data_IF_647729535035
#
_entry.id   IF_647729535035
#
_cell.length_a   1.000
_cell.length_b   1.000
_cell.length_c   1.000
_cell.angle_alpha   90.00
_cell.angle_beta   90.00
_cell.angle_gamma   90.00
#
_symmetry.space_group_name_H-M   'P 1'
#
loop_
_entity.id
_entity.type
_entity.pdbx_description
1 polymer ?
#
# COMPACT_ATOMS: atom_id res chain seq x y z
N UNK A 1 10.58 -21.42 -26.82
CA UNK A 1 8.54 -21.99 -27.03
C UNK A 1 7.98 -21.34 -26.36
N UNK A 2 7.24 -20.67 -27.46
CA UNK A 2 5.79 -20.40 -26.47
C UNK A 2 4.78 -21.01 -25.73
N UNK A 3 4.77 -21.06 -24.24
CA UNK A 3 4.00 -21.91 -23.65
C UNK A 3 2.56 -22.24 -23.94
N UNK A 4 1.95 -23.21 -24.24
CA UNK A 4 0.10 -23.08 -24.89
C UNK A 4 -0.70 -23.26 -23.66
N UNK A 5 -1.02 -21.87 -23.98
CA UNK A 5 -2.14 -21.67 -23.20
C UNK A 5 -3.57 -22.50 -23.10
N UNK A 6 -3.46 -23.05 -22.30
CA UNK A 6 -4.51 -24.26 -21.88
C UNK A 6 -5.33 -23.60 -21.14
N UNK A 7 -6.81 -23.55 -21.55
CA UNK A 7 -8.19 -23.39 -20.96
C UNK A 7 -8.56 -24.29 -20.29
N UNK A 8 -8.43 -24.60 -18.63
CA UNK A 8 -8.63 -25.79 -18.42
C UNK A 8 -10.22 -25.46 -17.53
N UNK A 9 -11.32 -26.28 -17.72
CA UNK A 9 -12.26 -26.17 -16.95
C UNK A 9 -12.14 -26.00 -15.83
N UNK A 10 -12.67 -25.66 -14.45
CA UNK A 10 -12.45 -26.29 -13.01
C UNK A 10 -13.68 -27.69 -13.18
N UNK A 11 -13.03 -28.58 -12.70
CA UNK A 11 -13.95 -29.76 -12.53
C UNK A 11 -14.86 -29.13 -10.90
N UNK A 12 -16.00 -29.57 -11.22
CA UNK A 12 -16.62 -29.90 -10.12
C UNK A 12 -16.38 -30.57 -8.73
N UNK A 13 -15.94 -30.05 -7.54
CA UNK A 13 -15.75 -30.98 -7.01
C UNK A 13 -16.89 -31.10 -6.30
N UNK A 14 -17.03 -32.56 -6.11
CA UNK A 14 -18.16 -32.81 -5.17
C UNK A 14 -17.56 -33.08 -4.12
N UNK A 15 -18.27 -33.46 -2.57
CA UNK A 15 -18.19 -34.12 -1.55
C UNK A 15 -17.28 -32.60 -0.44
N UNK A 16 -17.90 -31.29 -0.96
CA UNK A 16 -17.50 -30.44 -0.09
C UNK A 16 -18.10 -29.60 1.78
N UNK A 17 -17.20 -30.07 1.98
CA UNK A 17 -17.69 -29.57 3.44
C UNK A 17 -18.12 -28.13 3.84
N UNK A 18 -19.10 -27.45 2.67
CA UNK A 18 -19.77 -25.90 3.43
C UNK A 18 -20.26 -25.90 4.26
N UNK A 19 -20.85 -24.87 4.85
CA UNK A 19 -21.89 -24.77 5.48
C UNK A 19 -23.65 -25.25 5.33
N UNK A 20 -24.02 -25.98 6.06
CA UNK A 20 -25.58 -26.82 5.61
C UNK A 20 -26.07 -25.76 5.55
N UNK A 21 -26.28 -24.28 6.33
CA UNK A 21 -27.22 -23.63 6.02
C UNK A 21 -26.89 -22.68 4.58
N UNK A 22 -26.23 -22.88 4.26
CA UNK A 22 -25.80 -22.00 2.73
C UNK A 22 -26.94 -22.72 1.61
N UNK A 23 -27.64 -21.51 0.50
CA UNK A 23 -28.23 -22.06 -0.16
C UNK A 23 -27.61 -23.25 -1.24
N UNK A 24 -28.14 -23.91 -1.98
CA UNK A 24 -27.24 -25.32 -2.46
C UNK A 24 -26.91 -24.37 -4.05
N UNK A 25 -27.35 -23.30 -4.39
CA UNK A 25 -27.22 -22.77 -5.63
C UNK A 25 -25.70 -21.79 -4.92
N UNK A 26 -25.61 -21.36 -3.32
CA UNK A 26 -24.31 -20.52 -3.37
C UNK A 26 -23.18 -22.03 -3.13
N UNK A 27 -23.36 -23.05 -2.42
CA UNK A 27 -22.57 -24.06 -2.37
C UNK A 27 -21.65 -24.66 -3.46
N UNK A 28 -22.18 -24.66 -4.89
CA UNK A 28 -22.28 -25.22 -5.99
C UNK A 28 -21.17 -24.42 -6.84
N UNK A 29 -21.79 -22.67 -6.51
CA UNK A 29 -20.74 -21.33 -7.16
C UNK A 29 -19.66 -21.70 -6.24
N UNK A 30 -19.07 -21.68 -4.76
CA UNK A 30 -17.78 -21.69 -3.77
C UNK A 30 -17.62 -22.84 -4.66
N UNK A 31 -18.02 -24.06 -4.31
CA UNK A 31 -17.41 -25.47 -5.00
C UNK A 31 -17.10 -25.33 -6.41
N UNK A 32 -17.34 -24.24 -7.40
CA UNK A 32 -16.97 -24.51 -8.58
C UNK A 32 -15.82 -23.61 -8.55
N UNK A 33 -15.49 -22.64 -7.92
CA UNK A 33 -14.82 -21.78 -7.33
C UNK A 33 -13.35 -22.28 -6.54
N UNK A 34 -13.07 -23.31 -6.30
CA UNK A 34 -12.17 -23.92 -5.19
C UNK A 34 -12.29 -23.66 -3.87
N UNK A 35 -13.48 -23.21 -3.35
CA UNK A 35 -13.74 -22.92 -1.92
C UNK A 35 -14.10 -24.24 -1.44
N UNK A 36 -13.44 -24.78 -0.84
CA UNK A 36 -13.50 -26.70 -0.27
C UNK A 36 -13.89 -26.92 1.14
N UNK A 37 -13.84 -25.87 2.27
CA UNK A 37 -14.12 -25.62 3.70
C UNK A 37 -14.93 -24.08 4.10
N UNK A 38 -15.50 -24.39 5.32
CA UNK A 38 -16.12 -23.25 5.91
C UNK A 38 -15.44 -21.82 6.19
N UNK A 39 -13.91 -22.82 6.35
CA UNK A 39 -12.88 -21.88 7.27
C UNK A 39 -12.56 -20.80 6.23
N UNK A 40 -12.57 -21.11 4.53
CA UNK A 40 -12.18 -20.09 3.43
C UNK A 40 -13.31 -19.27 3.24
N UNK A 41 -14.49 -19.69 3.95
CA UNK A 41 -15.52 -18.50 4.14
C UNK A 41 -15.45 -17.26 4.66
N UNK A 42 -14.29 -17.55 5.53
CA UNK A 42 -13.94 -16.69 6.43
C UNK A 42 -13.55 -15.07 6.23
N UNK A 43 -13.90 -13.84 7.07
CA UNK A 43 -13.92 -12.81 6.24
C UNK A 43 -13.52 -11.50 7.61
N UNK A 44 -13.56 -12.69 8.78
CA UNK A 44 -12.92 -11.60 10.34
C UNK A 44 -11.59 -11.54 9.88
N UNK A 45 -11.27 -10.50 10.87
CA UNK A 45 -9.43 -10.51 10.89
C UNK A 45 -8.85 -11.95 11.63
N UNK A 46 -9.61 -13.01 12.17
CA UNK A 46 -8.92 -13.89 13.12
C UNK A 46 -8.95 -15.06 12.07
N UNK A 47 -9.24 -15.05 10.78
CA UNK A 47 -8.50 -15.39 9.73
C UNK A 47 -7.72 -15.10 8.84
N UNK A 48 -6.84 -14.08 9.36
CA UNK A 48 -5.93 -13.48 8.65
C UNK A 48 -4.48 -14.15 8.92
N UNK A 49 -3.82 -14.35 7.91
CA UNK A 49 -2.45 -15.24 8.15
C UNK A 49 -1.53 -14.60 8.92
N UNK A 50 -0.68 -15.30 9.53
CA UNK A 50 0.09 -14.96 10.81
C UNK A 50 1.30 -13.91 10.12
N UNK A 51 1.91 -12.95 10.14
CA UNK A 51 2.81 -12.39 9.99
C UNK A 51 4.11 -13.05 10.02
N UNK A 52 4.29 -14.09 11.11
CA UNK A 52 5.35 -14.52 11.18
C UNK A 52 6.14 -15.64 10.24
N UNK A 53 5.34 -15.82 8.90
CA UNK A 53 5.70 -16.66 8.30
C UNK A 53 5.85 -15.60 6.93
N UNK A 54 6.02 -14.50 7.18
CA UNK A 54 6.55 -13.27 6.06
C UNK A 54 7.94 -13.33 6.61
N UNK A 55 8.70 -14.03 5.30
CA UNK A 55 10.15 -14.30 5.93
C UNK A 55 10.86 -12.44 5.40
N UNK A 56 11.66 -12.39 6.27
CA UNK A 56 12.61 -10.66 6.64
C UNK A 56 11.87 -9.71 7.80
N UNK A 57 10.28 -10.32 8.16
CA UNK A 57 9.66 -9.72 8.97
C UNK A 57 10.24 -8.95 10.05
N UNK A 58 11.00 -10.26 10.99
CA UNK A 58 11.61 -9.88 12.12
C UNK A 58 12.98 -9.23 12.28
N UNK A 59 13.65 -9.14 10.71
CA UNK A 59 15.09 -8.36 10.47
C UNK A 59 14.66 -6.77 9.98
N UNK A 60 13.00 -6.97 9.73
CA UNK A 60 12.62 -5.51 9.34
C UNK A 60 12.32 -4.58 10.52
N UNK A 61 11.77 -5.10 11.52
CA UNK A 61 11.12 -5.04 12.63
C UNK A 61 12.36 -4.73 13.58
N UNK A 62 13.10 -5.30 13.73
CA UNK A 62 14.77 -4.77 14.76
C UNK A 62 15.11 -3.56 13.81
N UNK A 63 15.33 -3.63 12.83
CA UNK A 63 15.87 -2.25 12.01
C UNK A 63 15.01 -0.57 12.45
N UNK A 64 14.00 -1.35 11.96
CA UNK A 64 12.88 -0.21 12.68
C UNK A 64 12.91 0.11 13.76
N UNK A 65 13.26 -0.79 14.61
CA UNK A 65 13.22 -0.37 16.28
C UNK A 65 14.02 0.74 16.28
N UNK A 66 15.55 -0.05 16.38
CA UNK A 66 16.81 0.49 16.07
C UNK A 66 16.87 2.25 15.25
N UNK A 67 16.08 1.87 14.24
CA UNK A 67 15.90 3.56 13.64
C UNK A 67 15.61 4.46 14.97
N UNK A 68 14.41 3.76 15.44
CA UNK A 68 13.09 4.40 16.68
C UNK A 68 14.17 4.42 17.72
N UNK A 69 15.01 4.23 18.35
CA UNK A 69 15.91 4.35 19.02
C UNK A 69 17.26 5.13 18.91
N UNK A 70 17.66 5.52 18.31
CA UNK A 70 18.16 6.07 17.41
C UNK A 70 17.89 7.94 16.84
N UNK A 71 16.44 7.93 16.50
CA UNK A 71 15.67 8.79 16.01
C UNK A 71 16.35 9.11 14.73
N UNK A 72 16.64 8.10 14.00
CA UNK A 72 16.81 8.14 12.57
C UNK A 72 15.86 9.09 11.48
N UNK A 73 16.24 9.89 10.89
CA UNK A 73 14.88 9.81 9.36
C UNK A 73 14.88 9.12 8.77
N UNK A 74 13.28 8.39 8.73
CA UNK A 74 13.16 7.15 7.66
C UNK A 74 12.71 8.15 6.60
N UNK A 75 12.87 8.08 5.67
CA UNK A 75 12.64 8.20 4.66
C UNK A 75 11.62 6.97 3.55
N UNK A 76 10.15 7.15 3.93
CA UNK A 76 9.30 6.23 2.79
C UNK A 76 9.43 6.05 1.10
N UNK A 77 9.67 5.62 0.74
CA UNK A 77 9.54 5.81 -0.75
C UNK A 77 9.39 5.14 -1.64
N UNK A 78 7.95 5.62 -1.55
CA UNK A 78 6.99 4.54 -2.65
C UNK A 78 6.78 4.67 -3.91
N UNK A 79 5.99 3.68 -4.75
CA UNK A 79 5.17 4.02 -5.79
C UNK A 79 4.12 5.43 -6.21
N UNK A 80 4.24 5.44 -7.79
CA UNK A 80 2.78 6.53 -8.19
C UNK A 80 1.79 6.11 -8.28
N UNK A 81 1.41 4.91 -8.39
CA UNK A 81 0.30 4.04 -8.29
C UNK A 81 -0.77 4.03 -7.07
N UNK A 82 -2.25 3.92 -7.74
CA UNK A 82 -3.01 3.66 -6.20
C UNK A 82 -2.24 2.45 -5.43
N UNK A 83 -1.14 1.68 -5.43
CA UNK A 83 -0.50 0.67 -4.34
C UNK A 83 0.19 1.19 -3.87
N UNK A 84 1.19 1.90 -4.29
CA UNK A 84 2.42 2.77 -4.49
C UNK A 84 1.73 3.82 -2.90
N UNK A 85 0.49 4.55 -3.22
CA UNK A 85 0.42 6.03 -3.04
C UNK A 85 -0.53 5.19 -1.57
N UNK A 86 -1.35 4.02 -1.57
CA UNK A 86 -1.72 4.05 -0.25
C UNK A 86 -0.75 3.19 0.72
N UNK A 87 0.29 2.07 -0.20
CA UNK A 87 1.34 1.74 0.89
C UNK A 87 2.00 3.05 1.84
N UNK A 88 2.33 4.30 0.61
CA UNK A 88 3.10 5.71 1.39
C UNK A 88 2.34 5.93 2.76
N UNK A 89 0.38 6.37 2.31
CA UNK A 89 0.30 6.88 2.71
C UNK A 89 0.01 5.53 4.77
N UNK A 90 -0.30 4.12 4.56
CA UNK A 90 -0.58 3.61 5.65
C UNK A 90 0.85 3.46 6.64
N UNK A 91 2.06 3.57 5.55
CA UNK A 91 3.76 3.68 6.37
C UNK A 91 3.35 4.80 7.01
N UNK A 92 3.70 5.94 6.97
CA UNK A 92 3.16 7.00 7.32
C UNK A 92 2.49 7.47 8.50
N UNK A 93 1.75 7.26 8.23
CA UNK A 93 0.56 6.88 9.60
C UNK A 93 0.53 5.95 10.24
N UNK A 94 0.91 4.50 9.90
CA UNK A 94 1.13 3.81 11.17
C UNK A 94 2.39 3.94 11.71
N UNK A 95 3.84 4.76 11.16
CA UNK A 95 4.72 4.81 11.95
C UNK A 95 4.38 6.11 13.14
N UNK A 96 3.81 6.67 12.46
CA UNK A 96 3.60 8.11 12.92
C UNK A 96 2.33 7.70 14.73
N UNK A 97 1.46 6.56 14.37
CA UNK A 97 0.54 6.40 15.33
C UNK A 97 1.60 5.29 16.01
N UNK A 98 2.09 4.76 15.86
CA UNK A 98 3.63 4.11 16.71
C UNK A 98 4.33 4.94 17.70
N UNK A 99 4.07 6.07 17.41
CA UNK A 99 4.76 7.11 18.32
C UNK A 99 6.25 7.91 17.73
N UNK A 100 6.56 7.55 16.22
CA UNK A 100 7.64 7.83 15.80
C UNK A 100 7.40 8.93 14.36
N UNK A 101 7.59 10.11 15.08
CA UNK A 101 7.45 11.44 14.25
C UNK A 101 8.44 11.83 13.07
N UNK A 102 9.71 11.12 13.48
CA UNK A 102 10.93 11.47 12.43
C UNK A 102 10.73 10.70 11.07
N UNK A 103 9.98 11.28 10.49
CA UNK A 103 9.14 9.98 9.21
C UNK A 103 8.61 10.79 8.15
N UNK A 104 9.47 10.97 6.99
CA UNK A 104 9.08 12.09 5.84
C UNK A 104 8.97 10.71 4.76
N UNK A 105 8.02 11.10 3.49
CA UNK A 105 7.79 10.11 2.49
C UNK A 105 8.73 11.05 0.95
N UNK A 106 8.83 10.21 -0.05
CA UNK A 106 8.89 10.55 -1.36
C UNK A 106 8.53 9.52 -2.35
N UNK A 107 7.42 10.09 -3.09
CA UNK A 107 7.11 9.60 -4.36
C UNK A 107 7.88 9.94 -5.53
N UNK A 108 8.36 8.78 -6.75
CA UNK A 108 9.61 9.50 -7.21
C UNK A 108 8.19 9.67 -8.72
N UNK A 109 9.15 10.36 -9.36
CA UNK A 109 8.39 10.79 -10.75
C UNK A 109 8.57 9.70 -12.30
N UNK A 110 7.77 8.44 -12.38
CA UNK A 110 8.15 7.83 -12.99
C UNK A 110 8.56 8.14 -14.59
N UNK A 111 8.27 9.61 -14.72
CA UNK A 111 8.98 9.90 -16.34
C UNK A 111 10.83 10.39 -15.85
N UNK A 112 10.58 10.96 -14.88
CA UNK A 112 12.24 11.77 -14.46
C UNK A 112 12.75 10.71 -14.06
N UNK A 113 12.64 10.00 -13.23
CA UNK A 113 13.42 9.13 -12.30
C UNK A 113 13.38 7.70 -12.23
N UNK A 114 12.39 7.23 -13.18
CA UNK A 114 12.63 5.73 -13.58
C UNK A 114 11.52 5.34 -12.41
N UNK A 115 11.68 3.88 -12.62
CA UNK A 115 10.99 2.98 -11.54
C UNK A 115 11.42 2.38 -9.98
N UNK A 116 10.66 2.52 -9.63
CA UNK A 116 10.98 2.43 -7.79
C UNK A 116 12.31 3.17 -7.50
N UNK A 117 13.41 2.32 -6.44
CA UNK A 117 14.54 3.24 -5.86
C UNK A 117 15.63 3.45 -6.74
N UNK A 118 16.15 4.01 -7.87
CA UNK A 118 16.97 4.51 -8.39
C UNK A 118 18.24 5.25 -8.02
N UNK A 119 19.24 5.62 -8.27
CA UNK A 119 20.32 6.47 -7.41
C UNK A 119 19.69 7.77 -7.24
N UNK A 120 18.64 8.38 -8.17
CA UNK A 120 18.55 9.83 -8.42
C UNK A 120 17.44 10.06 -7.50
N UNK A 121 16.69 8.78 -6.98
CA UNK A 121 15.47 8.46 -6.15
C UNK A 121 16.29 8.88 -4.46
N UNK A 122 18.05 8.24 -4.80
CA UNK A 122 18.28 7.84 -3.55
C UNK A 122 18.86 9.72 -3.40
N UNK A 123 19.82 10.21 -4.46
CA UNK A 123 19.82 11.40 -4.16
C UNK A 123 18.62 12.53 -3.52
N UNK A 124 17.61 12.57 -4.03
CA UNK A 124 16.63 12.86 -3.23
C UNK A 124 16.49 12.75 -2.01
N UNK A 125 16.32 11.68 -1.81
CA UNK A 125 15.76 10.87 -0.19
C UNK A 125 17.41 11.69 0.88
N UNK A 126 18.29 11.41 -0.02
CA UNK A 126 19.70 12.24 1.00
C UNK A 126 20.19 13.57 1.10
N UNK A 127 19.33 14.31 -0.08
CA UNK A 127 19.17 15.83 0.14
C UNK A 127 18.13 16.32 0.77
N UNK A 128 16.92 15.29 0.96
CA UNK A 128 15.82 15.54 2.59
C UNK A 128 17.16 15.07 3.59
N UNK A 129 18.02 14.33 4.01
CA UNK A 129 18.16 14.03 5.16
C UNK A 129 17.88 13.04 5.54
N UNK A 130 17.46 11.86 4.57
CA UNK A 130 17.26 10.38 4.83
C UNK A 130 18.42 9.84 5.55
N UNK A 131 18.27 8.98 7.01
CA UNK A 131 19.34 8.81 7.50
C UNK A 131 18.62 6.68 7.56
N UNK A 132 17.99 6.69 7.26
CA UNK A 132 16.98 5.16 6.39
C UNK A 132 16.06 5.48 5.45
N UNK A 133 16.22 4.50 4.53
CA UNK A 133 15.22 4.31 3.25
C UNK A 133 13.95 3.18 3.29
N UNK A 134 12.99 3.13 3.81
CA UNK A 134 12.16 2.14 3.59
C UNK A 134 11.32 2.11 2.29
N UNK A 135 11.51 1.58 0.96
CA UNK A 135 10.49 1.44 0.31
C UNK A 135 9.41 0.70 0.19
N UNK A 136 8.83 1.26 -0.32
CA UNK A 136 6.80 0.26 -0.33
C UNK A 136 6.71 0.16 -1.84
N UNK A 137 5.76 -0.87 -1.94
CA UNK A 137 5.49 -1.68 -3.33
C UNK A 137 6.50 -1.37 -4.35
N UNK A 138 7.60 -1.13 -3.70
CA UNK A 138 8.83 -1.11 -4.55
C UNK A 138 9.86 -1.85 -4.24
N UNK A 139 11.41 -2.03 -5.09
CA UNK A 139 12.66 -2.26 -4.55
C UNK A 139 13.14 -3.06 -5.03
N UNK A 140 12.48 -4.54 -5.06
CA UNK A 140 13.36 -6.03 -5.24
C UNK A 140 13.75 -6.02 -5.99
N UNK A 141 13.99 -5.13 -6.96
CA UNK A 141 14.66 -4.92 -8.42
C UNK A 141 15.60 -3.80 -8.06
N UNK A 142 16.14 -2.86 -6.85
CA UNK A 142 16.08 -1.59 -7.24
C UNK A 142 18.05 -1.99 -7.31
N UNK A 143 18.90 -2.72 -7.52
CA UNK A 143 20.14 -3.14 -6.98
C UNK A 143 21.18 -2.17 -7.10
N UNK A 144 21.09 -0.94 -7.80
CA UNK A 144 21.44 0.40 -8.60
C UNK A 144 21.54 1.03 -7.09
N UNK A 145 19.98 1.56 -7.13
CA UNK A 145 19.88 2.40 -6.00
C UNK A 145 20.40 1.83 -4.44
N UNK A 146 19.83 0.69 -3.89
CA UNK A 146 20.53 0.25 -2.75
C UNK A 146 22.06 0.17 -2.32
N UNK A 147 22.91 -0.38 -3.64
CA UNK A 147 24.02 0.37 -3.71
C UNK A 147 24.56 1.87 -3.67
N UNK A 148 23.98 3.03 -4.32
CA UNK A 148 24.10 3.63 -3.88
C UNK A 148 23.25 5.08 -2.62
N UNK A 149 22.59 4.24 -2.33
CA UNK A 149 22.35 4.30 -0.85
C UNK A 149 23.10 3.75 0.03
N UNK A 150 24.08 2.89 0.35
CA UNK A 150 24.86 2.79 1.02
C UNK A 150 26.55 3.38 0.99
N UNK A 151 26.66 3.42 -0.43
CA UNK A 151 27.89 4.54 -1.10
C UNK A 151 27.57 5.95 0.10
N UNK A 152 26.59 6.41 0.13
CA UNK A 152 25.89 7.30 1.16
C UNK A 152 25.65 7.22 2.82
N UNK A 153 25.68 5.76 3.41
CA UNK A 153 25.81 5.31 4.06
C UNK A 153 24.55 5.21 4.87
N UNK A 154 23.28 4.86 3.76
CA UNK A 154 22.42 5.06 4.08
C UNK A 154 21.60 3.98 4.13
N UNK A 155 21.18 2.83 5.17
CA UNK A 155 20.76 1.70 5.27
C UNK A 155 19.32 1.46 4.81
N UNK A 156 18.81 0.26 3.77
CA UNK A 156 17.60 0.21 3.27
C UNK A 156 16.73 -0.69 3.87
N UNK A 157 15.76 -0.90 4.01
CA UNK A 157 14.48 -1.87 4.11
C UNK A 157 13.74 -1.51 2.60
N UNK A 158 13.29 -2.92 2.25
CA UNK A 158 12.74 -2.97 1.24
C UNK A 158 11.17 -3.64 1.35
N UNK A 159 10.15 -3.30 0.91
CA UNK A 159 9.07 -3.73 1.25
C UNK A 159 8.05 -3.52 -0.17
N UNK A 160 7.84 -4.85 -0.43
CA UNK A 160 7.57 -4.97 -1.88
C UNK A 160 6.70 -5.97 -2.00
N UNK A 161 6.09 -6.42 -3.07
CA UNK A 161 5.31 -7.53 -3.57
C UNK A 161 5.62 -8.39 -5.00
N UNK A 162 6.55 -7.61 -5.40
CA UNK A 162 6.71 -7.79 -7.27
C UNK A 162 7.43 -9.68 -7.06
N UNK A 163 7.72 -10.18 -8.41
CA UNK A 163 8.30 -11.12 -8.47
C UNK A 163 9.95 -10.63 -8.24
N UNK A 164 10.73 -11.22 -7.20
CA UNK A 164 12.03 -10.61 -7.61
C UNK A 164 13.08 -11.74 -8.93
N UNK A 165 14.29 -11.15 -9.37
CA UNK A 165 14.53 -11.26 -9.94
C UNK A 165 15.64 -12.29 -9.49
N UNK A 166 16.98 -12.63 -10.26
CA UNK A 166 17.97 -13.59 -10.35
C UNK A 166 18.37 -14.04 -9.24
N UNK A 167 18.68 -12.55 -9.04
CA UNK A 167 19.46 -12.11 -7.75
C UNK A 167 18.43 -10.46 -6.91
N UNK A 168 19.13 -10.59 -5.54
CA UNK A 168 18.18 -9.77 -4.56
C UNK A 168 19.16 -8.32 -4.05
N UNK A 169 18.75 -7.20 -4.15
CA UNK A 169 19.64 -6.37 -3.80
C UNK A 169 20.28 -6.33 -2.32
N UNK A 170 21.10 -5.70 -1.96
CA UNK A 170 21.94 -6.23 -1.25
C UNK A 170 21.30 -5.21 0.41
N UNK A 171 20.02 -5.09 0.37
CA UNK A 171 19.69 -4.30 1.24
C UNK A 171 19.46 -5.06 2.45
N UNK A 172 19.22 -4.34 3.11
CA UNK A 172 19.67 -4.91 5.47
C UNK A 172 18.41 -6.06 5.19
N UNK A 173 17.36 -5.53 4.80
CA UNK A 173 15.94 -6.18 4.92
C UNK A 173 15.30 -6.12 3.58
N UNK A 174 14.38 -7.61 3.31
CA UNK A 174 13.69 -7.38 2.69
C UNK A 174 12.53 -8.35 2.52
N UNK A 175 11.66 -7.79 2.89
CA UNK A 175 9.79 -8.18 3.32
C UNK A 175 8.95 -8.24 2.08
N UNK A 176 8.95 -9.22 0.99
CA UNK A 176 8.26 -9.87 0.19
C UNK A 176 7.43 -10.87 -0.14
N UNK A 177 6.47 -11.34 -0.08
CA UNK A 177 5.84 -12.75 0.11
C UNK A 177 6.21 -13.19 -1.18
N UNK A 178 7.05 -13.19 -2.54
CA UNK A 178 6.98 -13.99 -3.76
C UNK A 178 8.76 -13.96 -3.38
N UNK A 179 9.26 -13.71 -2.29
CA UNK A 179 10.68 -14.46 -2.10
C UNK A 179 10.68 -16.11 -2.53
N UNK A 180 11.74 -16.61 -3.00
CA UNK A 180 11.73 -17.73 -3.15
C UNK A 180 11.60 -18.64 -2.18
N UNK A 181 12.50 -18.37 -0.83
CA UNK A 181 11.85 -19.38 0.12
C UNK A 181 11.19 -18.89 1.71
N UNK A 182 9.98 -17.56 1.09
CA UNK A 182 8.77 -17.44 1.59
C UNK A 182 8.03 -18.32 1.91
N UNK A 183 7.56 -18.86 3.27
CA UNK A 183 6.40 -19.33 3.43
C UNK A 183 5.33 -19.24 3.33
N UNK A 184 5.06 -17.51 3.52
CA UNK A 184 3.99 -17.02 3.67
C UNK A 184 2.67 -17.60 2.28
N UNK A 185 1.77 -17.99 2.96
CA UNK A 185 0.78 -18.64 1.92
C UNK A 185 0.39 -17.69 0.70
N UNK A 186 -0.38 -16.70 1.40
CA UNK A 186 -1.18 -15.45 0.34
C UNK A 186 0.43 -14.54 -0.38
N UNK A 187 0.58 -15.35 -1.67
CA UNK A 187 1.60 -14.73 -2.37
C UNK A 187 0.71 -13.70 -3.29
N UNK A 188 -0.32 -13.37 -3.59
CA UNK A 188 -1.09 -12.33 -3.85
C UNK A 188 -0.82 -10.98 -3.20
N UNK A 189 -0.22 -10.71 -1.92
CA UNK A 189 -0.56 -9.38 -0.75
C UNK A 189 -0.09 -8.73 -1.77
N UNK A 190 -0.76 -7.70 -1.68
CA UNK A 190 -0.38 -6.17 -2.80
C UNK A 190 0.71 -5.81 -1.86
N UNK A 191 1.63 -4.21 -2.08
CA UNK A 191 2.28 -3.94 -1.48
C UNK A 191 2.01 -3.17 -0.03
N UNK A 192 0.44 -2.21 -0.73
CA UNK A 192 -0.38 -1.81 0.82
C UNK A 192 -0.12 -3.27 2.00
N UNK A 193 -0.62 -4.64 1.55
CA UNK A 193 -0.25 -5.69 2.84
C UNK A 193 0.60 -5.64 2.71
N UNK A 194 1.54 -6.02 2.32
CA UNK A 194 2.87 -6.23 3.04
C UNK A 194 3.49 -5.09 3.96
N UNK A 195 3.49 -3.68 3.73
CA UNK A 195 3.85 -2.60 4.56
C UNK A 195 2.66 -2.87 5.76
N UNK A 196 1.24 -3.45 5.62
CA UNK A 196 0.03 -3.16 6.94
C UNK A 196 0.55 -4.76 7.83
N UNK A 197 1.16 -5.82 6.82
CA UNK A 197 1.73 -6.53 7.65
C UNK A 197 3.12 -6.45 8.50
N UNK A 198 4.03 -5.86 7.70
CA UNK A 198 5.13 -5.30 8.67
C UNK A 198 5.08 -4.48 9.74
N UNK A 199 3.86 -3.44 10.07
CA UNK A 199 3.30 -2.40 11.10
C UNK A 199 2.73 -3.02 12.10
N UNK A 200 1.75 -4.45 11.30
CA UNK A 200 1.54 -5.04 12.28
C UNK A 200 2.95 -6.14 13.46
N UNK A 201 3.33 -6.79 12.87
CA UNK A 201 4.88 -6.79 13.45
C UNK A 201 5.77 -5.84 14.12
N UNK A 202 5.68 -4.98 13.79
CA UNK A 202 6.20 -3.42 14.37
C UNK A 202 5.55 -3.41 15.80
N UNK A 203 4.25 -3.30 15.66
CA UNK A 203 3.52 -2.78 16.71
C UNK A 203 3.83 -4.05 17.68
N UNK A 204 3.37 -5.01 17.42
CA UNK A 204 3.53 -6.38 18.77
C UNK A 204 5.54 -6.32 19.08
N UNK A 205 6.23 -6.41 18.04
CA UNK A 205 7.62 -5.78 19.06
C UNK A 205 7.69 -4.87 19.87
N UNK A 206 7.20 -3.53 19.36
CA UNK A 206 7.13 -2.73 20.30
C UNK A 206 6.75 -2.70 21.40
N UNK A 207 5.53 -3.27 21.50
CA UNK A 207 4.90 -3.18 22.51
C UNK A 207 5.56 -4.41 23.44
N UNK A 208 6.48 -5.47 23.14
CA UNK A 208 6.94 -6.62 23.99
C UNK A 208 8.77 -5.68 24.14
N UNK A 209 8.78 -4.68 23.51
CA UNK A 209 10.06 -4.17 24.35
C UNK A 209 9.30 -2.74 25.22
N UNK A 210 8.40 -2.89 25.87
CA UNK A 210 7.34 -1.60 26.73
C UNK A 210 7.46 -0.41 26.10
N UNK A 211 7.57 -0.19 24.42
CA UNK A 211 7.49 0.98 23.84
C UNK A 211 6.53 1.94 24.34
N UNK A 212 5.60 1.54 24.45
CA UNK A 212 4.66 2.56 24.59
C UNK A 212 4.21 2.56 26.16
N UNK A 213 4.43 1.80 27.11
CA UNK A 213 4.42 2.16 28.70
C UNK A 213 5.45 3.58 28.65
N UNK A 214 6.80 2.88 28.09
CA UNK A 214 7.78 4.03 28.71
C UNK A 214 7.50 5.70 28.02
N UNK A 215 6.56 5.25 26.88
CA UNK A 215 6.40 6.86 26.00
C UNK A 215 5.01 7.77 26.76
N UNK A 216 4.04 6.60 27.51
CA UNK A 216 2.80 6.85 27.69
C UNK A 216 1.72 7.12 27.19
N UNK A 217 2.47 6.38 25.89
CA UNK A 217 0.90 6.03 24.98
C UNK A 217 0.06 5.07 24.40
N UNK A 218 -0.70 5.35 24.43
CA UNK A 218 -1.37 3.61 24.04
C UNK A 218 -0.77 3.05 22.73
N UNK A 219 -0.55 1.64 22.62
CA UNK A 219 -0.35 1.29 21.30
C UNK A 219 -1.82 1.01 20.58
N UNK A 220 -1.64 1.37 18.90
CA UNK A 220 -2.92 1.82 18.22
C UNK A 220 -3.39 0.73 17.83
N UNK A 221 -4.86 0.97 17.25
CA UNK A 221 -5.50 -0.41 16.38
C UNK A 221 -4.96 0.18 15.08
N UNK A 222 -3.73 -0.71 14.85
CA UNK A 222 -3.99 -0.50 13.25
C UNK A 222 -4.95 -0.78 12.29
N UNK A 223 -6.07 -1.87 12.57
CA UNK A 223 -7.02 -2.01 11.64
C UNK A 223 -7.53 -0.75 11.26
N UNK A 224 -7.86 0.32 12.16
CA UNK A 224 -7.77 1.23 11.16
C UNK A 224 -7.35 1.64 9.94
N UNK A 225 -6.93 1.08 10.03
CA UNK A 225 -5.63 1.41 8.35
C UNK A 225 -6.45 0.40 6.91
N UNK A 226 -6.87 -0.23 7.64
CA UNK A 226 -7.41 -1.23 6.63
C UNK A 226 -8.15 -0.86 5.58
N UNK A 227 -8.83 0.16 5.27
CA UNK A 227 -9.17 1.67 4.33
C UNK A 227 -8.36 1.87 3.33
N UNK A 228 -6.88 2.04 3.39
CA UNK A 228 -5.99 2.20 2.55
C UNK A 228 -5.85 1.04 1.76
N UNK A 229 -5.99 -0.74 3.00
CA UNK A 229 -5.24 -2.05 2.79
C UNK A 229 -6.39 -2.10 1.55
N UNK A 230 -7.70 -1.83 1.81
CA UNK A 230 -8.84 -2.71 0.94
C UNK A 230 -8.56 -1.98 -0.55
N UNK A 231 -8.39 -0.49 -0.51
CA UNK A 231 -7.95 0.52 -1.68
C UNK A 231 -6.98 0.05 -2.54
N UNK A 232 -5.43 -0.21 -2.14
CA UNK A 232 -4.59 -0.40 -2.35
C UNK A 232 -4.48 -1.93 -3.20
N UNK A 233 -4.22 -3.14 -2.60
CA UNK A 233 -5.26 -4.29 -2.88
C UNK A 233 -5.82 -4.31 -4.44
N UNK A 234 -6.75 -3.67 -3.84
CA UNK A 234 -8.27 -3.46 -5.78
C UNK A 234 -7.74 -2.99 -6.45
N UNK A 235 -7.45 -2.04 -6.29
CA UNK A 235 -6.66 -0.71 -7.12
C UNK A 235 -5.50 -1.72 -7.85
N UNK A 236 -4.86 -2.43 -7.57
CA UNK A 236 -3.49 -3.21 -8.32
C UNK A 236 -3.72 -4.09 -8.75
N UNK A 237 -5.40 -5.11 -8.77
CA UNK A 237 -5.82 -6.21 -9.20
C UNK A 237 -5.30 -7.25 -8.77
N UNK A 238 -4.74 -7.40 -7.55
CA UNK A 238 -3.63 -9.27 -7.38
C UNK A 238 -5.50 -9.79 -7.08
N UNK A 239 -4.90 -10.89 -7.07
CA UNK A 239 -5.83 -11.86 -6.95
C UNK A 239 -6.95 -11.61 -5.02
N UNK A 240 -7.62 -11.73 -5.30
CA UNK A 240 -8.38 -11.37 -3.78
C UNK A 240 -8.41 -14.02 -3.54
N UNK A 241 -7.49 -14.14 -2.87
CA UNK A 241 -7.28 -15.12 -2.65
C UNK A 241 -7.73 -14.84 -0.84
N UNK A 242 -7.41 -15.98 0.06
CA UNK A 242 -8.33 -15.84 1.12
C UNK A 242 -7.67 -15.21 2.47
N UNK A 243 -7.10 -14.30 1.98
CA UNK A 243 -5.96 -13.93 3.32
C UNK A 243 -6.81 -11.60 2.56
N UNK A 244 -6.35 -11.32 1.35
CA UNK A 244 -6.68 -10.56 0.42
C UNK A 244 -7.93 -10.41 0.65
N UNK A 245 -9.26 -11.47 0.64
CA UNK A 245 -10.57 -11.12 0.39
C UNK A 245 -10.84 -10.68 2.08
N UNK A 246 -10.07 -10.84 3.17
CA UNK A 246 -10.72 -10.96 4.48
C UNK A 246 -10.17 -9.14 5.04
N UNK A 247 -8.73 -8.69 4.05
CA UNK A 247 -8.20 -7.36 4.30
C UNK A 247 -8.99 -6.81 3.55
N UNK A 248 -9.46 -6.90 2.23
CA UNK A 248 -10.59 -5.86 1.52
C UNK A 248 -11.77 -6.04 1.99
N UNK A 249 -12.28 -7.21 2.44
CA UNK A 249 -13.61 -7.53 3.58
C UNK A 249 -13.96 -6.06 4.74
N UNK A 250 -12.65 -6.08 5.43
CA UNK A 250 -12.45 -5.48 6.50
C UNK A 250 -12.54 -4.38 6.26
N UNK A 251 -11.55 -3.70 5.25
CA UNK A 251 -11.56 -2.39 4.74
C UNK A 251 -13.12 -1.72 4.18
N UNK A 252 -13.44 -2.43 3.68
CA UNK A 252 -14.76 -2.33 3.05
C UNK A 252 -15.77 -2.02 4.28
N UNK A 253 -15.84 -2.85 5.02
CA UNK A 253 -16.55 -2.78 6.08
C UNK A 253 -16.37 -1.62 6.98
N UNK A 254 -15.26 -1.30 7.15
CA UNK A 254 -15.03 0.16 7.93
C UNK A 254 -15.30 1.81 6.91
N UNK A 255 -14.72 1.27 5.94
CA UNK A 255 -15.79 2.54 5.15
C UNK A 255 -17.21 2.68 4.74
N UNK A 256 -17.86 1.87 4.85
CA UNK A 256 -19.64 1.36 5.04
C UNK A 256 -19.70 1.88 6.20
N UNK A 257 -19.22 1.80 7.62
CA UNK A 257 -19.32 2.49 8.68
C UNK A 257 -18.65 3.72 9.02
N UNK A 258 -18.80 4.77 8.23
CA UNK A 258 -17.77 6.13 8.12
C UNK A 258 -16.47 5.83 8.80
N UNK A 259 -15.71 4.62 9.07
CA UNK A 259 -14.46 4.90 9.48
C UNK A 259 -13.08 4.45 8.35
N UNK A 260 -13.26 5.82 7.83
CA UNK A 260 -12.44 6.09 6.54
C UNK A 260 -11.46 7.15 6.58
N UNK A 261 -10.61 7.06 5.83
CA UNK A 261 -9.57 8.43 5.85
C UNK A 261 -10.15 9.46 4.74
N UNK A 262 -10.23 10.64 5.34
CA UNK A 262 -10.72 11.83 4.57
C UNK A 262 -10.48 11.70 3.20
N UNK A 263 -9.41 10.87 2.76
CA UNK A 263 -8.99 11.30 1.37
C UNK A 263 -9.37 10.24 0.43
N UNK A 264 -9.92 9.06 1.30
CA UNK A 264 -10.99 8.15 0.27
C UNK A 264 -12.69 8.39 0.48
N UNK A 265 -12.95 9.66 1.28
CA UNK A 265 -14.39 10.14 1.78
C UNK A 265 -14.19 11.02 0.53
N UNK A 266 -13.59 11.92 0.12
CA UNK A 266 -13.32 13.04 -1.03
C UNK A 266 -13.38 12.04 -2.41
N UNK A 267 -12.49 11.15 -2.50
CA UNK A 267 -12.78 10.35 -3.80
C UNK A 267 -13.74 9.47 -4.02
N UNK A 268 -14.71 9.12 -3.33
CA UNK A 268 -16.18 8.57 -3.03
C UNK A 268 -17.06 9.73 -3.39
N UNK A 269 -16.99 10.92 -2.59
CA UNK A 269 -18.41 12.07 -3.14
C UNK A 269 -17.62 12.80 -4.68
N UNK A 270 -16.15 12.13 -5.31
CA UNK A 270 -15.91 13.12 -6.66
C UNK A 270 -16.51 12.08 -7.46
N UNK A 271 -16.78 10.74 -6.62
CA UNK A 271 -16.73 9.54 -7.61
C UNK A 271 -18.38 9.13 -7.70
N UNK A 272 -18.81 10.31 -6.90
CA UNK A 272 -20.86 10.00 -6.58
C UNK A 272 -20.84 8.11 -6.12
N UNK A 273 -20.19 7.84 -5.16
CA UNK A 273 -20.41 6.88 -4.87
C UNK A 273 -20.83 6.74 -3.18
N UNK A 274 -22.45 5.83 -2.70
CA UNK A 274 -22.82 5.74 -1.53
C UNK A 274 -21.42 5.13 -0.75
N UNK A 275 -21.04 5.63 -0.14
CA UNK A 275 -20.18 4.61 0.96
C UNK A 275 -20.65 3.43 1.71
N UNK A 276 -22.02 3.51 1.94
CA UNK A 276 -22.81 2.46 2.70
C UNK A 276 -22.90 1.16 1.74
N UNK A 277 -23.43 1.48 0.23
CA UNK A 277 -23.30 0.55 -0.41
C UNK A 277 -22.14 0.07 -1.91
N UNK A 278 -21.17 0.20 -1.13
CA UNK A 278 -19.54 0.81 -1.57
C UNK A 278 -18.54 -1.00 -1.85
N UNK A 279 -18.70 -1.58 -3.31
CA UNK A 279 -18.64 -2.84 -3.68
C UNK A 279 -16.70 -2.86 -3.66
N UNK A 280 -16.11 -3.44 -3.93
CA UNK A 280 -14.80 -4.01 -4.01
C UNK A 280 -14.66 -3.02 -5.50
N UNK A 281 -15.45 -3.59 -6.56
CA UNK A 281 -15.66 -2.87 -8.19
C UNK A 281 -15.65 -1.47 -7.93
N UNK A 282 -16.27 -0.64 -7.07
CA UNK A 282 -15.90 0.74 -7.07
C UNK A 282 -15.03 1.39 -6.54
N UNK A 283 -14.00 0.51 -5.31
CA UNK A 283 -12.75 0.48 -5.30
C UNK A 283 -11.90 0.53 -6.97
N UNK A 284 -11.91 -0.28 -7.44
CA UNK A 284 -11.18 -0.80 -8.49
C UNK A 284 -11.83 -0.23 -9.87
N UNK A 285 -13.22 0.43 -9.88
CA UNK A 285 -12.94 1.08 -11.32
C UNK A 285 -13.50 2.76 -10.65
N UNK A 286 -13.93 3.44 -9.77
CA UNK A 286 -13.90 4.71 -9.85
C UNK A 286 -12.87 5.21 -8.80
N UNK A 287 -12.67 4.81 -7.69
CA UNK A 287 -11.06 4.60 -6.77
C UNK A 287 -9.85 5.09 -7.03
N UNK A 288 -9.50 3.81 -7.89
CA UNK A 288 -8.18 3.34 -8.20
C UNK A 288 -7.41 3.99 -9.67
N UNK A 289 -8.39 4.37 -10.49
CA UNK A 289 -8.05 5.28 -11.49
C UNK A 289 -7.93 6.67 -11.35
N UNK A 290 -8.94 7.38 -10.46
CA UNK A 290 -8.35 8.73 -10.04
C UNK A 290 -7.15 9.04 -9.14
N UNK A 291 -6.92 8.19 -8.42
CA UNK A 291 -5.77 7.95 -7.90
C UNK A 291 -4.14 7.74 -8.82
N UNK A 292 -4.06 6.64 -9.91
CA UNK A 292 -4.01 6.65 -10.98
C UNK A 292 -3.77 7.72 -11.84
N UNK A 293 -4.36 8.24 -11.80
CA UNK A 293 -4.44 9.26 -13.13
C UNK A 293 -3.43 10.56 -12.43
N UNK A 294 -3.33 10.74 -10.87
CA UNK A 294 -2.63 11.74 -10.66
C UNK A 294 -1.13 11.35 -10.83
N UNK A 295 -0.72 10.06 -9.78
CA UNK A 295 0.62 10.02 -10.92
C UNK A 295 1.17 9.73 -12.25
N UNK A 296 -0.01 9.44 -13.23
CA UNK A 296 0.25 9.23 -14.76
C UNK A 296 0.05 10.56 -15.09
N UNK A 297 -0.28 11.72 -14.60
CA UNK A 297 -0.46 13.14 -15.16
C UNK A 297 0.32 14.19 -14.69
N UNK A 298 1.61 13.58 -14.07
CA UNK A 298 2.71 14.27 -13.77
C UNK A 298 2.86 16.08 -13.95
N UNK A 299 1.85 16.89 -12.97
CA UNK A 299 2.37 18.55 -12.55
C UNK A 299 1.81 19.09 -14.20
N UNK A 300 1.80 18.63 -15.53
CA UNK A 300 1.43 19.55 -17.04
C UNK A 300 0.26 20.18 -16.89
N UNK A 301 -0.77 19.66 -15.80
CA UNK A 301 -2.15 20.38 -16.12
C UNK A 301 -2.05 21.44 -15.21
N UNK A 302 -0.95 21.85 -14.34
CA UNK A 302 -0.76 22.61 -12.97
C UNK A 302 -0.12 23.93 -13.29
N UNK A 303 0.65 24.10 -14.62
CA UNK A 303 1.12 25.12 -14.85
C UNK A 303 0.44 25.69 -16.33
N UNK A 304 -0.31 25.07 -17.45
CA UNK A 304 -1.07 25.66 -17.88
C UNK A 304 -2.98 25.91 -17.36
N UNK A 305 -2.81 25.95 -16.26
CA UNK A 305 -4.20 26.50 -15.83
C UNK A 305 -3.39 27.94 -14.60
N UNK A 306 -2.42 27.70 -14.18
CA UNK A 306 -2.29 28.87 -13.37
C UNK A 306 -1.41 30.11 -14.70
N UNK A 307 -1.30 29.58 -16.19
CA UNK A 307 -0.57 30.35 -16.96
C UNK A 307 -1.96 30.86 -17.55
N UNK A 308 -3.42 30.63 -17.47
CA UNK A 308 -4.42 30.85 -18.21
C UNK A 308 -5.25 31.95 -17.27
N UNK A 309 -5.04 31.33 -15.96
CA UNK A 309 -5.58 32.29 -14.63
C UNK A 309 -4.56 33.53 -14.18
N UNK A 310 -3.86 33.32 -15.02
CA UNK A 310 -3.06 35.13 -15.21
C UNK A 310 -3.34 36.11 -15.93
N UNK A 311 -3.64 35.00 -17.40
CA UNK A 311 -4.15 36.16 -18.45
C UNK A 311 -5.50 36.94 -18.44
N UNK A 312 -6.44 36.09 -17.42
CA UNK A 312 -7.29 37.17 -17.05
C UNK A 312 -8.01 37.84 -16.21
N UNK A 313 -6.91 37.84 -15.34
CA UNK A 313 -6.56 39.04 -14.57
C UNK A 313 -5.71 40.20 -15.18
N UNK A 314 -5.34 40.11 -16.22
CA UNK A 314 -4.87 41.62 -16.96
C UNK A 314 -5.92 42.05 -17.94
N UNK A 315 -7.11 40.65 -18.01
CA UNK A 315 -7.87 41.84 -18.92
C UNK A 315 -8.85 42.51 -18.17
N UNK A 316 -8.58 42.32 -16.84
CA UNK A 316 -9.77 42.64 -16.37
C UNK A 316 -9.34 44.18 -15.50
N UNK A 317 -8.26 44.57 -15.75
CA UNK A 317 -7.73 45.78 -15.01
C UNK A 317 -7.66 47.00 -15.50
N UNK A 318 -8.14 47.12 -17.20
CA UNK A 318 -7.77 48.37 -17.73
C UNK A 318 -9.17 48.64 -18.05
N UNK A 319 -9.85 48.62 -17.57
CA UNK A 319 -11.25 49.24 -18.21
C UNK A 319 -12.10 49.33 -16.71
N UNK A 320 -11.56 50.33 -16.09
CA UNK A 320 -12.34 51.99 -15.51
C UNK A 320 -11.99 53.07 -15.02
N UNK A 321 -11.49 53.99 -15.80
CA UNK A 321 -10.58 54.96 -15.12
C UNK A 321 -11.14 56.19 -16.28
N UNK A 322 -12.30 56.50 -16.12
CA UNK A 322 -13.10 58.25 -16.73
C UNK A 322 -14.20 58.39 -16.32
N UNK A 323 -14.42 59.51 -15.68
CA UNK A 323 -14.78 60.60 -16.17
C UNK A 323 -16.40 60.87 -16.26
N UNK A 324 -17.08 61.42 -15.49
CA UNK A 324 -17.14 62.69 -15.08
C UNK A 324 -18.87 63.09 -14.13
N UNK A 325 -19.29 64.28 -14.02
CA UNK A 325 -18.20 65.35 -13.62
C UNK A 325 -18.46 65.64 -12.05
#
# INVERSE_FOLDING_TARGET
MKQQIQLRRREAVDGVELPADLPPLLQRLYASRGVRSAQELERSVKGMLPWTQLTGVEKAVEMLHDAFQKGLHIVVVGDFDADGATSTALSVLALRALGYGNVSYLVPNRFEDGYGLSPEVVDQAHARGAQMIMTVDNGISSHAGVDHAHALGIPVLVTDHHLPGETLPAAEAIVNPNLRDCDFPSKSLAGVGVAFYLMLALRTFLRDKGWFDARGIPAPNLAELLDLVALGTVADVVPLDANNRILTWQGLSRIRAGKCRPGIKALLEIANRDPQKLAASDLGFALGPRLNAAGRLGRHVGRRRAAAVRQHRRSAGAGQRARCP
#
